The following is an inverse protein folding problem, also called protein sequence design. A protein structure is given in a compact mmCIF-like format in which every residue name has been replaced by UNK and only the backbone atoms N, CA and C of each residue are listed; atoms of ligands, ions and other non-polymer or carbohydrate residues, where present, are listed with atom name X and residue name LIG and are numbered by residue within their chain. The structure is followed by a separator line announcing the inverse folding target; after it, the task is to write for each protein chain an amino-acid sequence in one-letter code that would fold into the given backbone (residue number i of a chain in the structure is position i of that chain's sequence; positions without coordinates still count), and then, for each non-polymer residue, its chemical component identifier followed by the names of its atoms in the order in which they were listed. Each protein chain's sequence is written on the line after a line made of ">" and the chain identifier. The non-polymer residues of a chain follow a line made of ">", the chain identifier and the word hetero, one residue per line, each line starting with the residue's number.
data_IF_941816542321
#
_entry.id   IF_941816542321
#
_cell.length_a   1.000
_cell.length_b   1.000
_cell.length_c   1.000
_cell.angle_alpha   90.00
_cell.angle_beta   90.00
_cell.angle_gamma   90.00
#
_symmetry.space_group_name_H-M   'P 1'
#
loop_
_entity.id
_entity.type
_entity.pdbx_description
1 polymer ?
#
# COMPACT_ATOMS: atom_id res chain seq x y z
N UNK A 1 28.01 -29.32 16.29
CA UNK A 1 26.76 -29.60 16.58
C UNK A 1 25.96 -28.24 17.02
N UNK A 2 24.45 -28.11 16.16
CA UNK A 2 24.08 -26.30 16.11
C UNK A 2 23.23 -26.74 16.74
N UNK A 3 22.54 -26.72 18.27
CA UNK A 3 21.62 -26.83 18.93
C UNK A 3 20.35 -26.33 18.57
N UNK A 4 19.04 -27.06 18.34
CA UNK A 4 17.94 -26.38 17.65
C UNK A 4 17.27 -25.36 18.81
N UNK A 5 17.11 -23.70 18.09
CA UNK A 5 16.57 -22.64 18.41
C UNK A 5 15.34 -23.11 18.15
N UNK A 6 14.21 -23.83 18.32
CA UNK A 6 13.08 -24.66 17.91
C UNK A 6 12.24 -23.69 19.21
N UNK A 7 12.06 -22.38 19.62
CA UNK A 7 11.39 -22.16 20.89
C UNK A 7 11.11 -20.53 20.25
N UNK A 8 10.83 -19.65 19.35
CA UNK A 8 10.42 -18.47 19.23
C UNK A 8 9.31 -19.12 18.62
N UNK A 9 7.97 -18.18 19.08
CA UNK A 9 6.76 -18.59 18.77
C UNK A 9 5.85 -19.28 18.10
N UNK A 10 5.66 -20.03 19.42
CA UNK A 10 4.13 -20.98 19.19
C UNK A 10 3.03 -19.74 19.30
N UNK A 11 3.38 -18.73 19.51
CA UNK A 11 2.26 -17.47 19.57
C UNK A 11 1.32 -17.65 18.68
N UNK A 12 -0.06 -18.26 18.80
CA UNK A 12 -1.20 -18.04 17.79
C UNK A 12 -1.42 -16.28 18.03
N UNK A 13 -2.22 -15.98 16.71
CA UNK A 13 -2.71 -14.95 16.60
C UNK A 13 -4.29 -14.73 15.54
N UNK A 14 -5.21 -14.48 16.00
CA UNK A 14 -6.66 -14.60 15.37
C UNK A 14 -6.27 -13.72 14.26
N UNK A 15 -7.08 -14.16 13.13
CA UNK A 15 -6.98 -13.70 11.69
C UNK A 15 -8.01 -12.99 11.83
N UNK A 16 -8.60 -11.43 11.42
CA UNK A 16 -10.11 -10.42 11.88
C UNK A 16 -10.50 -10.88 10.80
N UNK A 17 -9.86 -11.32 9.53
CA UNK A 17 -11.07 -11.19 8.36
C UNK A 17 -12.08 -12.86 8.46
N UNK A 18 -11.13 -13.83 9.07
CA UNK A 18 -11.96 -15.68 8.77
C UNK A 18 -12.07 -15.54 10.31
N UNK A 19 -11.58 -15.20 11.35
CA UNK A 19 -11.60 -15.41 12.61
C UNK A 19 -10.76 -16.71 13.44
N UNK A 20 -10.13 -17.23 12.28
CA UNK A 20 -8.90 -18.32 12.32
C UNK A 20 -7.71 -17.75 13.69
N UNK A 21 -7.11 -19.12 14.48
CA UNK A 21 -6.24 -18.92 14.75
C UNK A 21 -4.90 -19.49 14.48
N UNK A 22 -4.04 -18.71 13.69
CA UNK A 22 -2.72 -19.45 12.93
C UNK A 22 -1.53 -18.52 14.02
N UNK A 23 -1.18 -19.54 13.40
CA UNK A 23 0.73 -19.32 14.03
C UNK A 23 1.28 -17.81 13.50
N UNK A 24 2.18 -16.99 14.53
CA UNK A 24 2.26 -15.80 14.25
C UNK A 24 3.39 -15.40 13.23
N UNK A 25 3.75 -16.60 12.52
CA UNK A 25 4.95 -17.08 11.67
C UNK A 25 4.26 -16.94 10.46
N UNK A 26 3.00 -17.37 10.26
CA UNK A 26 2.19 -17.66 9.08
C UNK A 26 1.38 -16.49 8.85
N UNK A 27 1.04 -15.56 10.02
CA UNK A 27 0.45 -14.28 9.93
C UNK A 27 0.66 -13.44 9.32
N UNK A 28 0.00 -12.50 8.56
CA UNK A 28 0.19 -11.15 7.74
C UNK A 28 -0.29 -9.91 9.08
N UNK A 29 0.62 -8.95 8.62
CA UNK A 29 0.66 -7.64 9.41
C UNK A 29 -0.72 -6.60 8.82
N UNK A 30 -1.82 -6.59 9.21
CA UNK A 30 -2.62 -5.49 9.09
C UNK A 30 -2.28 -4.08 9.44
N UNK A 31 -2.28 -3.64 8.48
CA UNK A 31 -2.40 -1.85 9.16
C UNK A 31 -3.47 -1.14 8.38
N UNK A 32 -4.60 -0.61 9.34
CA UNK A 32 -5.80 -0.52 8.97
C UNK A 32 -5.82 0.86 8.55
N UNK A 33 -4.19 1.59 8.76
CA UNK A 33 -4.10 3.10 8.20
C UNK A 33 -3.48 3.52 6.96
N UNK A 34 -3.12 2.22 6.34
CA UNK A 34 -2.59 1.87 5.36
C UNK A 34 -1.14 2.09 4.84
N UNK A 35 -0.59 2.24 6.36
CA UNK A 35 1.21 2.66 6.40
C UNK A 35 2.22 2.01 6.54
N UNK A 36 2.39 1.18 5.94
CA UNK A 36 3.44 0.02 6.50
C UNK A 36 4.67 0.29 6.84
N UNK A 37 5.29 1.04 6.45
CA UNK A 37 6.30 1.79 6.79
C UNK A 37 6.68 2.34 7.87
N UNK A 38 5.83 3.14 8.42
CA UNK A 38 6.06 3.46 10.19
C UNK A 38 5.42 2.87 11.19
N UNK A 39 6.31 1.74 11.64
CA UNK A 39 6.26 1.09 12.89
C UNK A 39 5.99 1.76 14.34
N UNK A 40 6.29 2.86 14.64
CA UNK A 40 6.77 3.56 15.98
C UNK A 40 4.86 3.79 16.55
N UNK A 41 4.47 3.26 17.57
CA UNK A 41 4.03 3.97 18.24
C UNK A 41 1.97 3.18 17.15
N UNK A 42 2.37 2.10 16.44
CA UNK A 42 1.06 1.36 15.97
C UNK A 42 1.13 -0.05 16.50
N UNK A 43 -0.34 -0.30 16.50
CA UNK A 43 -0.67 -1.82 16.68
C UNK A 43 -1.15 -2.44 15.48
N UNK A 44 -0.25 -3.45 15.18
CA UNK A 44 -0.59 -3.82 14.12
C UNK A 44 -1.94 -5.24 14.09
N UNK A 45 -2.94 -5.39 13.44
CA UNK A 45 -3.91 -6.61 13.58
C UNK A 45 -3.08 -7.82 12.16
N UNK A 46 -3.88 -8.79 12.48
CA UNK A 46 -3.35 -9.77 11.67
C UNK A 46 -4.57 -10.44 11.15
N UNK A 47 -3.42 -11.20 9.52
CA UNK A 47 -4.59 -11.77 8.31
C UNK A 47 -4.00 -12.88 8.26
N UNK A 48 -4.60 -14.01 8.14
CA UNK A 48 -4.33 -15.46 7.70
C UNK A 48 -3.51 -15.04 6.16
N UNK A 49 -2.34 -15.87 5.47
CA UNK A 49 -1.80 -15.83 4.16
C UNK A 49 -3.25 -15.59 2.69
N UNK A 50 -3.94 -16.68 3.24
CA UNK A 50 -4.95 -16.73 2.15
C UNK A 50 -5.58 -15.20 2.37
N UNK A 51 -6.57 -15.09 3.39
CA UNK A 51 -6.89 -13.81 3.58
C UNK A 51 -6.33 -12.63 3.29
N UNK A 52 -4.87 -12.66 3.12
CA UNK A 52 -4.18 -11.23 2.80
C UNK A 52 -3.81 -11.43 1.46
N UNK A 53 -4.06 -12.45 0.96
CA UNK A 53 -4.10 -12.13 -0.80
C UNK A 53 -4.78 -12.09 -1.50
N UNK A 54 -6.27 -11.97 -0.85
CA UNK A 54 -7.74 -11.78 -1.72
C UNK A 54 -7.56 -10.36 -1.28
N UNK A 55 -7.29 -9.50 -0.37
CA UNK A 55 -7.08 -7.99 0.01
C UNK A 55 -6.67 -7.15 -1.12
N UNK A 56 -6.96 -5.87 -1.67
CA UNK A 56 -6.75 -4.87 -2.58
C UNK A 56 -5.23 -4.68 -1.84
N UNK A 57 -4.44 -4.20 -1.96
CA UNK A 57 -2.66 -3.44 -1.81
C UNK A 57 -2.86 -2.46 -2.01
N UNK A 58 -4.07 -1.94 -3.16
CA UNK A 58 -3.74 -0.40 -3.64
C UNK A 58 -3.61 0.34 -2.64
N UNK A 59 -2.95 1.56 -2.71
CA UNK A 59 -3.07 3.14 -1.58
C UNK A 59 -4.14 3.50 -1.77
N UNK A 60 -5.12 3.96 -0.30
CA UNK A 60 -6.47 3.91 -0.17
C UNK A 60 -5.93 5.54 -0.37
N UNK A 61 -5.01 6.33 0.02
CA UNK A 61 -4.90 7.35 -0.50
C UNK A 61 -5.50 8.61 -1.25
N UNK A 62 -6.00 9.45 -0.73
CA UNK A 62 -7.06 10.24 -1.46
C UNK A 62 -8.23 9.55 -2.30
N UNK A 63 -8.43 8.27 -2.15
CA UNK A 63 -9.52 7.20 -2.80
C UNK A 63 -10.44 7.82 -2.00
N UNK A 64 -10.87 8.01 -0.59
CA UNK A 64 -12.31 8.50 -0.72
C UNK A 64 -12.95 10.19 -1.12
N UNK A 65 -11.62 11.12 -0.94
CA UNK A 65 -11.71 12.04 -1.42
C UNK A 65 -12.46 12.24 -2.83
N UNK A 66 -11.70 10.97 -4.35
CA UNK A 66 -11.72 10.84 -5.18
C UNK A 66 -13.63 10.84 -5.32
N UNK A 67 -13.83 9.26 -4.35
CA UNK A 67 -15.16 9.06 -4.34
C UNK A 67 -16.63 10.18 -4.28
N UNK A 68 -16.27 10.29 -3.33
CA UNK A 68 -17.44 11.54 -2.82
C UNK A 68 -16.79 12.74 -3.98
N UNK A 69 -16.40 12.70 -4.64
CA UNK A 69 -16.61 13.83 -5.85
C UNK A 69 -17.13 13.64 -7.15
N UNK A 70 -17.10 12.56 -7.69
CA UNK A 70 -17.80 11.74 -8.43
C UNK A 70 -19.54 10.78 -7.82
N UNK A 71 -19.07 10.36 -6.85
CA UNK A 71 -20.49 9.76 -6.35
C UNK A 71 -22.04 10.97 -6.75
N UNK A 72 -23.14 10.67 -6.81
CA UNK A 72 -24.00 11.54 -6.74
C UNK A 72 -25.44 10.83 -6.24
N UNK A 73 -26.23 11.57 -5.76
CA UNK A 73 -27.49 10.69 -5.86
C UNK A 73 -28.55 10.40 -6.79
N UNK A 74 -28.44 8.70 -6.61
CA UNK A 74 -29.69 8.37 -7.95
C UNK A 74 -28.54 7.60 -9.26
N UNK A 75 -27.55 7.47 -9.17
CA UNK A 75 -26.75 6.99 -9.95
C UNK A 75 -26.73 5.37 -10.09
N UNK A 76 -27.12 4.87 -11.08
CA UNK A 76 -26.92 3.37 -11.30
C UNK A 76 -25.06 3.39 -11.19
N UNK A 77 -25.07 1.91 -10.84
CA UNK A 77 -23.72 1.44 -10.60
C UNK A 77 -22.28 1.58 -11.73
N UNK A 78 -23.27 1.31 -12.93
CA UNK A 78 -22.56 1.55 -14.29
C UNK A 78 -22.15 2.63 -14.37
N UNK A 79 -23.23 4.13 -14.15
CA UNK A 79 -22.19 5.11 -14.36
C UNK A 79 -21.30 5.77 -12.96
N UNK A 80 -21.66 5.00 -12.38
CA UNK A 80 -20.71 5.60 -10.87
C UNK A 80 -19.25 4.79 -11.26
N UNK A 81 -19.31 3.78 -11.69
CA UNK A 81 -18.50 2.82 -12.21
C UNK A 81 -17.42 3.95 -13.44
N UNK A 82 -17.90 4.31 -14.13
CA UNK A 82 -17.29 4.93 -15.75
C UNK A 82 -16.87 5.85 -15.17
N UNK A 83 -17.64 7.28 -14.10
CA UNK A 83 -16.52 8.28 -13.67
C UNK A 83 -16.00 7.56 -13.25
N UNK A 84 -15.72 7.05 -12.10
CA UNK A 84 -14.62 6.36 -11.49
C UNK A 84 -13.70 6.20 -12.61
N UNK A 85 -13.28 5.30 -13.23
CA UNK A 85 -12.29 4.86 -14.39
C UNK A 85 -11.84 6.14 -15.13
N UNK A 86 -12.91 7.05 -15.64
CA UNK A 86 -12.77 8.38 -16.23
C UNK A 86 -11.93 9.14 -15.38
N UNK A 87 -12.08 9.80 -14.21
CA UNK A 87 -11.18 10.05 -13.05
C UNK A 87 -9.78 9.47 -12.50
N UNK A 88 -9.70 8.28 -12.76
CA UNK A 88 -9.08 8.04 -12.10
C UNK A 88 -7.74 7.67 -13.67
N UNK A 89 -7.90 7.68 -14.72
CA UNK A 89 -6.98 7.57 -16.11
C UNK A 89 -6.96 8.93 -16.25
N UNK A 90 -7.68 10.11 -16.02
CA UNK A 90 -7.10 11.80 -15.89
C UNK A 90 -6.41 12.09 -15.14
N UNK A 91 -6.45 11.65 -14.16
CA UNK A 91 -5.26 11.73 -13.25
C UNK A 91 -3.91 11.09 -13.15
N UNK A 92 -3.79 9.90 -13.93
CA UNK A 92 -2.62 9.23 -14.06
C UNK A 92 -2.25 9.88 -15.03
N UNK A 93 -2.58 10.81 -16.07
CA UNK A 93 -2.40 11.16 -17.21
C UNK A 93 -1.48 12.64 -16.66
N UNK A 94 -2.27 13.40 -15.93
CA UNK A 94 -1.28 14.68 -15.41
C UNK A 94 -0.13 13.79 -14.61
N UNK A 95 0.20 13.05 -14.00
CA UNK A 95 1.52 12.39 -13.21
C UNK A 95 2.05 12.37 -14.38
N UNK A 96 1.88 11.91 -15.52
CA UNK A 96 3.50 11.31 -16.11
C UNK A 96 3.47 12.89 -17.02
N UNK A 97 2.85 13.70 -17.09
CA UNK A 97 3.11 15.20 -17.70
C UNK A 97 4.47 15.94 -17.00
N UNK A 98 4.64 15.53 -15.57
CA UNK A 98 5.67 16.35 -14.83
C UNK A 98 6.99 15.41 -14.60
N UNK A 99 6.76 14.35 -15.15
CA UNK A 99 8.01 13.98 -15.90
C UNK A 99 9.02 14.36 -16.66
N UNK A 100 9.61 15.52 -17.16
CA UNK A 100 10.03 16.30 -18.31
C UNK A 100 11.54 16.99 -17.36
N UNK A 101 12.46 16.42 -17.52
CA UNK A 101 13.87 16.88 -18.13
C UNK A 101 14.67 17.47 -16.74
N UNK A 102 14.92 17.50 -15.89
CA UNK A 102 16.19 17.38 -15.26
C UNK A 102 17.41 17.56 -15.78
N UNK A 103 17.69 18.11 -17.04
CA UNK A 103 18.96 18.53 -17.67
C UNK A 103 20.12 18.15 -16.10
N UNK A 104 20.75 17.28 -16.35
CA UNK A 104 22.45 17.07 -15.29
C UNK A 104 23.24 18.52 -15.63
N UNK A 105 23.17 19.01 -14.54
CA UNK A 105 24.46 20.09 -14.74
C UNK A 105 25.33 19.39 -14.68
N UNK A 106 26.35 19.98 -15.62
CA UNK A 106 28.09 19.64 -16.23
C UNK A 106 28.74 20.31 -14.58
N UNK A 107 28.62 19.93 -14.01
CA UNK A 107 29.84 20.27 -12.69
C UNK A 107 30.89 19.03 -13.28
N UNK A 108 31.86 19.43 -13.55
CA UNK A 108 33.28 19.35 -12.82
C UNK A 108 34.39 18.85 -14.23
N UNK A 109 35.46 19.80 -14.48
CA UNK A 109 37.01 20.33 -14.53
C UNK A 109 37.24 21.21 -14.64
N UNK A 110 37.09 21.76 -13.92
CA UNK A 110 38.49 22.73 -14.02
C UNK A 110 39.15 22.42 -13.04
N UNK A 111 40.97 22.83 -13.23
CA UNK A 111 42.24 23.40 -12.79
C UNK A 111 42.63 21.40 -12.20
N UNK A 112 43.62 20.91 -12.90
CA UNK A 112 44.83 20.42 -12.54
C UNK A 112 46.04 21.42 -13.04
N UNK A 113 46.15 22.68 -12.83
CA UNK A 113 47.65 22.44 -12.84
C UNK A 113 49.02 22.05 -11.84
N UNK A 114 49.66 21.55 -12.05
CA UNK A 114 51.08 21.27 -11.80
C UNK A 114 51.46 19.75 -12.24
#
# INVERSE_FOLDING_TARGET
>A
MWGSRGGRDRRTVVCIACGDSVLREDAREYDKEGDRWNRRDKEFEYLCVDCDDELSHQPRDGLESLVCSIESDGLSTEEFLGRYVDAVASDADDRTGASGTEKRSDRDRSDRDR
#
